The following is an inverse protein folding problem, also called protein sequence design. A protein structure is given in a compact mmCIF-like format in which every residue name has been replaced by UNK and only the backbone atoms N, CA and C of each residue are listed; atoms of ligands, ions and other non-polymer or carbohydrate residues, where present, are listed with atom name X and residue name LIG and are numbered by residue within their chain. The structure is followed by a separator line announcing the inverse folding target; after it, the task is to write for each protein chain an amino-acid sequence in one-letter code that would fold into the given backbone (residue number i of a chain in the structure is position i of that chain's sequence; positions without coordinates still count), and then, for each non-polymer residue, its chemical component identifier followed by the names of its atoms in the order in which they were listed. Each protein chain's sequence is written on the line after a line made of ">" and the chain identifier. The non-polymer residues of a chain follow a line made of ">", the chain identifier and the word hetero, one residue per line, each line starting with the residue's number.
data_IF_737593459820
#
_entry.id   IF_737593459820
#
_cell.length_a   1.000
_cell.length_b   1.000
_cell.length_c   1.000
_cell.angle_alpha   90.00
_cell.angle_beta   90.00
_cell.angle_gamma   90.00
#
_symmetry.space_group_name_H-M   'P 1'
#
loop_
_entity.id
_entity.type
_entity.pdbx_description
1 polymer ?
#
# COMPACT_ATOMS: atom_id res chain seq x y z
N UNK A 1 28.88 26.58 25.01
CA UNK A 1 28.24 28.03 24.48
C UNK A 1 28.35 28.58 23.21
N UNK A 2 30.09 27.87 22.78
CA UNK A 2 30.43 28.00 21.38
C UNK A 2 29.89 27.33 20.30
N UNK A 3 29.48 26.65 20.57
CA UNK A 3 28.86 25.42 18.84
C UNK A 3 27.67 26.06 18.42
N UNK A 4 26.84 26.46 19.21
CA UNK A 4 25.25 27.25 19.53
C UNK A 4 25.26 28.46 18.25
N UNK A 5 26.37 29.14 18.77
CA UNK A 5 26.27 30.51 18.00
C UNK A 5 26.96 30.70 16.47
N UNK A 6 27.63 28.93 16.24
CA UNK A 6 28.36 28.61 14.90
C UNK A 6 26.90 28.34 14.16
N UNK A 7 25.92 27.51 14.74
CA UNK A 7 24.66 26.86 14.00
C UNK A 7 23.68 27.80 14.12
N UNK A 8 23.47 28.90 14.63
CA UNK A 8 22.56 30.07 15.04
C UNK A 8 23.33 31.08 13.82
N UNK A 9 24.27 31.23 13.54
CA UNK A 9 25.30 31.90 12.37
C UNK A 9 24.48 31.04 10.92
N UNK A 10 25.18 30.13 10.65
CA UNK A 10 24.53 29.09 9.47
C UNK A 10 23.54 29.20 9.15
N UNK A 11 22.87 28.99 9.89
CA UNK A 11 20.82 29.08 10.03
C UNK A 11 20.53 30.31 9.55
N UNK A 12 21.11 31.47 10.19
CA UNK A 12 20.64 33.12 9.33
C UNK A 12 21.31 33.15 8.11
N UNK A 13 22.46 32.25 7.53
CA UNK A 13 23.17 32.62 7.01
C UNK A 13 22.28 31.87 5.71
N UNK A 14 21.92 30.93 5.76
CA UNK A 14 20.96 30.07 4.88
C UNK A 14 19.54 30.31 4.67
N UNK A 15 18.49 31.23 5.95
CA UNK A 15 17.95 32.03 5.67
C UNK A 15 17.80 32.90 4.90
N UNK A 16 18.49 33.51 5.06
CA UNK A 16 18.89 35.24 4.36
C UNK A 16 19.77 35.03 2.70
N UNK A 17 19.96 33.91 2.26
CA UNK A 17 20.59 33.30 0.85
C UNK A 17 18.83 33.16 0.29
N UNK A 18 18.29 32.36 0.89
CA UNK A 18 16.95 31.89 0.10
C UNK A 18 15.45 33.39 0.35
N UNK A 19 15.75 34.12 0.84
CA UNK A 19 15.40 35.96 1.16
C UNK A 19 16.25 36.34 -0.26
N UNK A 20 17.30 35.94 -0.65
CA UNK A 20 17.96 36.95 -1.54
C UNK A 20 17.62 36.44 -2.80
N UNK A 21 17.23 34.95 -3.10
CA UNK A 21 16.88 34.56 -4.84
C UNK A 21 15.59 34.59 -5.04
N UNK A 22 14.53 35.16 -3.53
CA UNK A 22 13.07 34.93 -4.05
C UNK A 22 13.06 36.30 -4.78
N UNK A 23 12.04 35.92 -5.75
CA UNK A 23 11.77 37.78 -6.37
C UNK A 23 10.89 38.69 -5.65
N UNK A 24 9.85 37.53 -4.87
CA UNK A 24 8.56 38.45 -3.66
C UNK A 24 8.23 37.98 -2.37
N UNK A 25 9.04 38.44 -1.41
CA UNK A 25 9.39 37.54 -0.19
C UNK A 25 7.72 38.08 0.36
N UNK A 26 7.03 38.85 0.24
CA UNK A 26 5.51 39.35 0.62
C UNK A 26 4.41 38.77 0.15
N UNK A 27 4.48 37.47 -0.68
CA UNK A 27 3.79 37.23 -0.98
C UNK A 27 3.88 35.58 -0.67
N UNK A 28 2.15 35.16 0.37
CA UNK A 28 2.38 33.24 0.89
C UNK A 28 2.46 32.59 -0.52
N UNK A 29 2.83 31.18 0.18
CA UNK A 29 2.75 30.29 -1.11
C UNK A 29 0.67 29.47 -1.44
N UNK A 30 0.26 30.76 -2.15
CA UNK A 30 -1.19 30.34 -1.41
C UNK A 30 -1.60 29.85 -2.75
N UNK A 31 -0.99 29.41 -3.71
CA UNK A 31 -1.30 28.50 -5.38
C UNK A 31 -1.69 26.67 -4.77
N UNK A 32 -0.65 26.35 -3.43
CA UNK A 32 -0.53 25.24 -3.00
C UNK A 32 -1.25 25.03 -1.56
N UNK A 33 -1.70 26.00 -0.74
CA UNK A 33 -2.28 25.72 0.40
C UNK A 33 -4.18 25.45 0.46
N UNK A 34 -5.02 26.14 -0.55
CA UNK A 34 -6.03 26.18 -0.40
C UNK A 34 -6.82 24.77 -1.07
N UNK A 35 -6.21 23.71 -1.73
CA UNK A 35 -6.19 22.66 -1.98
C UNK A 35 -6.65 21.07 -0.75
N UNK A 36 -5.62 21.82 0.31
CA UNK A 36 -5.61 21.04 1.65
C UNK A 36 -6.62 21.77 2.43
N UNK A 37 -7.10 22.83 2.37
CA UNK A 37 -8.17 23.12 3.33
C UNK A 37 -9.63 23.36 2.80
N UNK A 38 -9.87 23.18 1.78
CA UNK A 38 -10.92 23.07 1.33
C UNK A 38 -11.87 21.72 1.63
N UNK A 39 -11.21 20.30 2.19
CA UNK A 39 -11.89 19.57 2.55
C UNK A 39 -12.96 20.31 3.89
N UNK A 40 -14.21 19.83 3.71
CA UNK A 40 -15.35 20.74 4.97
C UNK A 40 -14.95 20.02 5.89
N UNK A 41 -16.03 21.19 6.67
CA UNK A 41 -15.60 21.14 7.98
C UNK A 41 -15.78 19.90 8.66
N UNK A 42 -14.57 18.96 9.10
CA UNK A 42 -14.71 18.14 9.79
C UNK A 42 -15.83 17.77 11.20
N UNK A 43 -16.90 17.49 11.31
CA UNK A 43 -17.71 17.66 12.52
C UNK A 43 -17.65 15.66 12.76
N UNK A 44 -16.49 15.76 13.31
CA UNK A 44 -16.16 14.10 13.38
C UNK A 44 -15.54 14.07 15.08
N UNK A 45 -16.02 13.38 15.54
CA UNK A 45 -15.85 12.77 17.00
C UNK A 45 -14.70 10.88 16.11
N UNK A 46 -14.39 11.22 15.21
CA UNK A 46 -13.93 10.11 14.76
C UNK A 46 -12.13 10.20 14.38
N UNK A 47 -11.56 9.32 15.16
CA UNK A 47 -10.04 9.17 15.28
C UNK A 47 -9.59 8.87 13.56
N UNK A 48 -8.48 9.93 14.11
CA UNK A 48 -7.94 10.22 12.38
C UNK A 48 -6.86 8.89 11.52
N UNK A 49 -6.88 9.64 10.43
CA UNK A 49 -6.01 8.34 9.55
C UNK A 49 -4.56 8.05 9.97
N UNK A 50 -3.55 8.69 10.53
CA UNK A 50 -2.50 8.71 10.57
C UNK A 50 -1.83 8.35 12.25
N UNK A 51 -3.17 8.00 13.13
CA UNK A 51 -2.95 8.54 14.63
C UNK A 51 -2.60 7.41 15.75
N UNK A 52 -1.64 7.61 15.86
CA UNK A 52 -0.76 6.84 17.45
C UNK A 52 -1.96 6.53 18.55
N UNK A 53 -3.59 7.02 18.22
CA UNK A 53 -4.63 6.65 19.25
C UNK A 53 -5.75 6.27 18.64
N UNK A 54 -5.85 4.99 17.53
CA UNK A 54 -6.52 3.97 17.40
C UNK A 54 -6.47 2.90 18.32
N UNK A 55 -7.82 2.88 18.88
CA UNK A 55 -7.55 2.20 20.42
C UNK A 55 -8.12 0.19 19.85
N UNK A 56 -7.10 -0.30 20.86
CA UNK A 56 -6.94 -2.22 20.11
C UNK A 56 -8.20 -2.18 19.63
N UNK A 57 -9.45 -2.03 20.11
CA UNK A 57 -10.55 -2.53 19.77
C UNK A 57 -10.88 -2.31 18.61
N UNK A 58 -10.58 -1.60 17.85
CA UNK A 58 -10.61 -1.08 16.46
C UNK A 58 -9.70 -2.18 15.45
N UNK A 59 -8.50 -2.33 15.94
CA UNK A 59 -7.38 -3.44 15.69
C UNK A 59 -7.88 -4.65 15.71
N UNK A 60 -8.56 -4.91 16.70
CA UNK A 60 -9.07 -5.96 17.20
C UNK A 60 -10.50 -6.70 15.96
N UNK A 61 -11.15 -5.52 16.04
CA UNK A 61 -12.49 -5.55 14.95
C UNK A 61 -12.13 -5.79 13.44
N UNK A 62 -10.75 -5.41 13.20
CA UNK A 62 -10.20 -5.20 11.76
C UNK A 62 -9.65 -6.39 11.77
N UNK A 63 -8.61 -6.84 12.69
CA UNK A 63 -8.38 -8.25 12.30
C UNK A 63 -9.22 -9.38 12.57
N UNK A 64 -10.29 -9.49 13.32
CA UNK A 64 -11.43 -10.43 13.43
C UNK A 64 -11.69 -10.62 11.92
N UNK A 65 -12.17 -9.34 10.95
CA UNK A 65 -12.43 -9.47 9.57
C UNK A 65 -11.57 -10.11 8.73
N UNK A 66 -10.63 -10.19 8.95
CA UNK A 66 -9.37 -10.39 8.34
C UNK A 66 -9.20 -11.84 7.91
N UNK A 67 -9.41 -12.48 9.72
CA UNK A 67 -9.65 -13.61 10.15
C UNK A 67 -10.90 -14.57 8.91
N UNK A 68 -11.85 -13.82 9.94
CA UNK A 68 -13.25 -14.09 9.53
C UNK A 68 -13.55 -14.66 7.39
N UNK A 69 -12.50 -13.34 6.87
CA UNK A 69 -12.48 -14.08 5.59
C UNK A 69 -11.37 -14.59 5.16
N UNK A 70 -11.05 -15.87 6.04
CA UNK A 70 -9.90 -16.68 5.79
C UNK A 70 -8.71 -16.21 5.20
N UNK A 71 -8.60 -14.92 5.10
CA UNK A 71 -7.33 -14.53 5.15
C UNK A 71 -6.21 -15.00 6.44
N UNK A 72 -5.02 -14.82 5.96
CA UNK A 72 -3.78 -15.57 7.02
C UNK A 72 -2.46 -14.84 6.77
N UNK A 73 -2.80 -13.60 6.33
CA UNK A 73 -1.10 -12.96 5.94
C UNK A 73 -1.49 -11.59 6.12
N UNK A 74 -0.74 -10.36 6.97
CA UNK A 74 -0.76 -9.22 6.19
C UNK A 74 0.73 -8.88 6.43
N UNK A 75 1.02 -7.69 5.16
CA UNK A 75 1.95 -7.20 4.82
C UNK A 75 1.73 -5.63 4.98
N UNK A 76 2.82 -5.13 6.57
CA UNK A 76 2.59 -3.67 6.79
C UNK A 76 3.90 -3.24 5.84
N UNK A 77 2.86 -2.85 4.88
CA UNK A 77 4.06 -1.82 3.70
C UNK A 77 4.72 -0.73 4.57
N UNK A 78 5.95 -0.65 3.43
CA UNK A 78 7.50 0.32 3.78
C UNK A 78 7.20 1.65 3.56
N UNK A 79 5.81 2.37 3.50
CA UNK A 79 5.17 3.53 3.73
C UNK A 79 4.70 3.51 4.94
N UNK A 80 4.20 2.81 5.76
CA UNK A 80 3.82 2.93 6.98
C UNK A 80 4.64 2.58 8.45
N UNK A 81 4.48 2.37 9.43
CA UNK A 81 5.63 2.39 10.56
C UNK A 81 5.41 1.52 11.02
N UNK A 82 6.36 0.66 12.21
CA UNK A 82 5.78 -0.30 13.24
C UNK A 82 4.64 -0.32 13.90
N UNK A 83 3.96 -1.17 13.61
CA UNK A 83 2.60 -0.88 14.44
C UNK A 83 2.79 -1.30 15.82
N UNK A 84 1.80 -0.63 16.12
CA UNK A 84 1.12 -1.02 17.65
C UNK A 84 1.60 -2.28 18.18
N UNK A 85 1.85 -2.89 19.27
CA UNK A 85 2.19 -3.94 19.99
C UNK A 85 0.96 -4.71 19.85
N UNK A 86 -0.20 -3.96 20.55
CA UNK A 86 -1.57 -4.51 20.62
C UNK A 86 -1.71 -5.26 18.55
N UNK A 87 -1.12 -4.86 18.09
CA UNK A 87 -1.80 -5.43 16.07
C UNK A 87 -1.33 -6.75 16.44
N UNK A 88 -0.18 -6.91 16.82
CA UNK A 88 1.32 -7.86 16.68
C UNK A 88 0.46 -9.31 17.67
N UNK A 89 -0.08 -8.72 19.24
CA UNK A 89 -0.63 -9.14 20.04
C UNK A 89 -1.94 -10.18 19.13
N UNK A 90 -2.37 -9.27 18.83
CA UNK A 90 -3.97 -10.01 18.39
C UNK A 90 -3.64 -10.39 17.10
N UNK A 91 -2.63 -10.10 16.09
CA UNK A 91 -2.08 -10.90 15.44
C UNK A 91 -1.17 -12.84 15.54
N UNK A 92 -1.00 -13.11 16.77
CA UNK A 92 -0.49 -14.01 17.46
C UNK A 92 -1.61 -14.93 17.99
N UNK A 93 -2.46 -14.26 18.42
CA UNK A 93 -4.07 -14.60 19.03
C UNK A 93 -4.91 -15.04 18.05
N UNK A 94 -5.23 -14.55 16.55
CA UNK A 94 -5.37 -14.53 15.56
C UNK A 94 -4.98 -15.55 14.56
N UNK A 95 -4.14 -15.94 15.00
CA UNK A 95 -3.05 -16.69 13.89
C UNK A 95 -3.11 -16.03 12.32
N UNK A 96 -3.04 -14.56 12.63
CA UNK A 96 -2.70 -14.31 11.19
C UNK A 96 -1.05 -13.60 11.25
N UNK A 97 -0.79 -14.11 10.14
CA UNK A 97 0.92 -14.30 9.89
C UNK A 97 1.18 -12.21 9.58
N UNK A 98 2.50 -11.74 10.00
CA UNK A 98 2.92 -10.90 9.75
C UNK A 98 3.98 -10.48 8.47
N UNK A 99 4.24 -10.09 7.78
CA UNK A 99 5.39 -9.65 6.64
C UNK A 99 5.44 -8.11 6.98
N UNK A 100 6.63 -7.71 7.80
CA UNK A 100 6.80 -6.64 8.19
C UNK A 100 7.77 -5.98 7.19
N UNK A 101 7.69 -4.97 6.42
CA UNK A 101 8.86 -4.18 6.18
C UNK A 101 9.24 -2.81 6.91
N UNK A 102 10.63 -2.14 6.63
CA UNK A 102 11.25 -1.49 7.19
C UNK A 102 10.70 -0.01 6.46
N UNK A 103 10.34 1.12 6.83
CA UNK A 103 9.85 2.66 6.43
C UNK A 103 10.64 3.01 5.42
N UNK A 104 10.60 2.45 4.01
CA UNK A 104 11.44 2.71 2.91
C UNK A 104 10.62 2.34 1.80
N UNK A 105 9.94 3.31 0.63
CA UNK A 105 9.05 2.68 -0.21
C UNK A 105 9.36 3.35 -1.61
N UNK A 106 8.67 3.43 -2.52
CA UNK A 106 9.04 3.71 -3.64
C UNK A 106 7.68 4.92 -4.02
N UNK A 107 7.19 5.03 -3.24
CA UNK A 107 5.72 6.25 -3.41
C UNK A 107 6.14 7.33 -2.68
N UNK A 108 7.20 7.36 -2.25
CA UNK A 108 8.42 8.77 -1.69
C UNK A 108 9.08 9.57 -2.80
N UNK A 109 10.52 9.93 -2.32
CA UNK A 109 11.03 10.73 -3.95
C UNK A 109 12.26 10.06 -4.55
N UNK A 110 12.13 8.77 -4.15
CA UNK A 110 12.89 7.62 -4.81
C UNK A 110 13.29 6.42 -4.56
N UNK A 111 12.93 5.73 -5.19
CA UNK A 111 12.92 4.01 -5.08
C UNK A 111 13.96 3.70 -4.92
N UNK A 112 15.26 4.00 -4.94
CA UNK A 112 16.42 3.57 -4.56
C UNK A 112 16.57 3.36 -3.11
N UNK A 113 17.47 2.81 -2.28
CA UNK A 113 17.45 3.12 -1.09
C UNK A 113 18.24 4.01 -0.47
N UNK A 114 18.06 4.76 0.97
CA UNK A 114 19.66 5.42 0.86
C UNK A 114 20.86 4.85 1.20
N UNK A 115 21.87 5.48 0.44
CA UNK A 115 23.22 5.17 0.26
C UNK A 115 24.20 6.31 1.03
N UNK A 116 23.79 7.04 1.63
CA UNK A 116 25.03 8.19 2.44
C UNK A 116 24.94 7.29 3.93
N UNK A 117 26.17 7.57 4.39
CA UNK A 117 26.15 6.63 5.50
C UNK A 117 25.66 7.41 6.55
N UNK A 118 25.28 8.69 7.23
CA UNK A 118 24.50 9.10 7.95
C UNK A 118 23.09 8.62 7.67
N UNK A 119 22.12 8.61 7.18
CA UNK A 119 20.98 7.72 6.49
C UNK A 119 20.88 6.34 6.86
N UNK A 120 21.72 5.97 6.32
CA UNK A 120 22.09 4.31 6.69
C UNK A 120 22.27 4.10 8.18
N UNK A 121 23.03 4.78 8.75
CA UNK A 121 23.06 4.25 9.96
C UNK A 121 21.79 4.62 10.50
N UNK A 122 21.20 5.52 10.86
CA UNK A 122 19.94 6.14 11.04
C UNK A 122 19.00 4.75 10.91
N UNK A 123 19.11 4.51 9.78
CA UNK A 123 18.02 3.24 9.27
C UNK A 123 18.19 1.87 9.78
N UNK A 124 19.93 1.30 10.05
CA UNK A 124 19.93 0.46 11.22
C UNK A 124 19.85 0.75 12.38
N UNK A 125 19.60 1.83 12.96
CA UNK A 125 19.08 1.66 14.31
C UNK A 125 17.60 2.19 14.46
N UNK A 126 17.17 2.31 13.31
CA UNK A 126 15.47 2.28 13.20
C UNK A 126 15.34 0.57 13.01
N UNK A 127 16.04 -0.47 12.25
CA UNK A 127 16.19 -1.66 12.12
C UNK A 127 16.35 -2.19 13.34
N UNK A 128 17.25 -1.87 14.63
CA UNK A 128 17.43 -2.75 15.47
C UNK A 128 16.31 -2.15 16.44
N UNK A 129 15.44 -1.06 16.55
CA UNK A 129 14.63 -0.66 17.19
C UNK A 129 13.59 -1.95 17.10
N UNK A 130 13.02 -2.07 15.90
CA UNK A 130 12.14 -2.83 15.35
C UNK A 130 12.24 -4.40 15.90
N UNK A 131 13.40 -4.84 15.86
CA UNK A 131 13.87 -6.45 15.91
C UNK A 131 13.60 -6.40 17.64
N UNK A 132 14.51 -5.59 18.80
CA UNK A 132 14.14 -5.51 19.88
C UNK A 132 12.87 -5.53 20.53
N UNK A 133 11.66 -4.35 19.35
CA UNK A 133 10.16 -4.35 19.94
C UNK A 133 9.49 -5.48 19.84
N UNK A 134 9.56 -6.42 18.13
CA UNK A 134 8.85 -7.36 17.97
C UNK A 134 9.55 -8.61 17.58
N UNK A 135 10.78 -8.93 17.91
CA UNK A 135 10.98 -10.34 17.34
C UNK A 135 10.49 -11.32 18.13
N UNK A 136 9.88 -11.47 19.46
CA UNK A 136 9.38 -12.31 20.35
C UNK A 136 8.01 -12.39 19.96
N UNK A 137 7.17 -11.89 18.73
CA UNK A 137 5.63 -12.11 18.52
C UNK A 137 5.95 -13.57 17.11
N UNK A 138 4.92 -14.63 17.41
CA UNK A 138 5.51 -15.63 16.64
C UNK A 138 4.57 -15.51 14.77
N UNK A 139 3.46 -14.48 15.25
CA UNK A 139 2.71 -14.12 14.09
C UNK A 139 3.65 -13.73 13.09
N UNK A 140 4.46 -12.44 13.30
CA UNK A 140 6.05 -12.24 12.60
C UNK A 140 6.81 -13.12 11.73
N UNK A 141 6.68 -13.53 10.66
CA UNK A 141 7.67 -14.29 9.78
C UNK A 141 8.46 -13.88 9.03
N UNK A 142 8.83 -12.55 8.74
CA UNK A 142 9.76 -12.34 7.86
C UNK A 142 9.81 -10.47 7.75
N UNK A 143 11.07 -10.25 8.07
CA UNK A 143 11.86 -8.55 7.77
C UNK A 143 12.05 -8.90 6.17
N UNK A 144 11.88 -7.48 5.87
CA UNK A 144 11.80 -6.65 4.85
C UNK A 144 12.45 -5.15 4.38
N UNK A 145 13.44 -5.25 3.49
CA UNK A 145 13.71 -3.77 3.60
C UNK A 145 13.15 -2.45 2.97
N UNK A 146 12.07 -3.14 2.07
CA UNK A 146 11.13 -1.86 1.95
C UNK A 146 10.18 -2.21 0.86
N UNK A 147 9.26 -1.37 0.72
CA UNK A 147 8.24 -1.64 -0.72
C UNK A 147 9.05 -0.79 -2.11
N UNK A 148 9.36 -2.19 -2.81
CA UNK A 148 9.74 -1.23 -4.47
C UNK A 148 10.90 -0.58 -4.62
N UNK A 149 12.22 -1.25 -3.79
CA UNK A 149 12.85 -0.72 -3.71
C UNK A 149 14.08 -0.95 -5.07
N UNK A 150 14.35 -0.33 -6.03
CA UNK A 150 14.93 -0.72 -7.35
C UNK A 150 16.11 -0.24 -7.53
N UNK A 151 17.11 -0.85 -8.09
CA UNK A 151 18.48 0.08 -8.64
C UNK A 151 17.95 1.09 -9.71
N UNK A 152 18.52 2.19 -9.76
CA UNK A 152 19.13 3.08 -10.41
C UNK A 152 18.56 2.53 -12.05
N UNK A 153 17.90 3.60 -13.06
CA UNK A 153 17.93 3.17 -14.22
C UNK A 153 16.60 2.84 -14.65
N UNK A 154 16.46 2.40 -16.09
CA UNK A 154 15.18 2.42 -16.61
C UNK A 154 15.01 0.87 -16.67
N UNK A 155 15.24 0.03 -16.36
CA UNK A 155 15.14 -1.71 -16.02
C UNK A 155 14.52 -1.71 -14.77
N UNK A 156 14.26 -0.47 -13.52
CA UNK A 156 14.04 -0.61 -12.09
C UNK A 156 13.94 -2.37 -12.05
N UNK A 157 15.13 -2.89 -11.51
CA UNK A 157 15.18 -4.08 -10.97
C UNK A 157 15.21 -4.32 -9.62
N UNK A 158 14.51 -4.79 -8.78
CA UNK A 158 14.72 -5.17 -7.47
C UNK A 158 16.04 -4.78 -7.04
N UNK A 159 16.02 -4.21 -5.29
CA UNK A 159 17.14 -3.62 -4.88
C UNK A 159 17.59 -5.44 -4.17
N UNK A 160 19.18 -5.31 -4.03
CA UNK A 160 19.38 -6.58 -3.25
C UNK A 160 20.61 -6.52 -2.23
N UNK A 161 21.15 -7.38 -1.93
CA UNK A 161 21.91 -7.41 -0.84
C UNK A 161 23.27 -6.82 -0.88
N UNK A 162 23.57 -6.48 -2.20
CA UNK A 162 24.42 -5.64 -3.18
C UNK A 162 25.04 -4.34 -3.03
N UNK A 163 23.60 -3.54 -2.15
CA UNK A 163 23.32 -2.41 -2.04
C UNK A 163 23.12 -2.30 -0.31
N UNK A 164 24.73 -1.88 0.18
CA UNK A 164 25.16 -1.22 1.46
C UNK A 164 24.04 -1.60 2.57
N UNK A 165 22.71 -0.44 2.30
CA UNK A 165 21.61 -0.57 3.22
C UNK A 165 21.49 -1.93 3.35
N UNK A 166 20.99 -2.72 2.57
CA UNK A 166 20.65 -3.81 2.54
C UNK A 166 21.40 -4.73 3.02
N UNK A 167 22.58 -4.78 2.70
CA UNK A 167 23.13 -5.68 3.60
C UNK A 167 23.84 -5.66 5.26
N UNK A 168 23.72 -4.12 5.80
CA UNK A 168 23.62 -3.84 6.90
C UNK A 168 22.11 -4.32 7.35
N UNK A 169 21.03 -4.29 6.70
CA UNK A 169 19.98 -4.54 7.37
C UNK A 169 19.73 -6.12 7.55
N UNK A 170 20.66 -7.21 6.03
CA UNK A 170 20.41 -8.11 7.01
C UNK A 170 21.39 -8.77 8.04
N UNK A 171 22.75 -8.27 7.94
CA UNK A 171 23.47 -8.11 8.93
C UNK A 171 22.63 -7.99 10.29
N UNK A 172 22.31 -6.89 10.63
CA UNK A 172 21.40 -7.14 11.94
C UNK A 172 20.25 -7.98 12.36
N UNK A 173 18.99 -8.48 11.41
CA UNK A 173 18.23 -9.31 11.39
C UNK A 173 19.15 -10.97 11.63
N UNK A 174 20.01 -11.17 10.74
CA UNK A 174 20.93 -12.45 11.19
C UNK A 174 21.42 -12.15 12.74
N UNK A 175 21.65 -10.65 13.47
CA UNK A 175 22.54 -11.09 14.72
C UNK A 175 21.39 -11.04 15.48
N UNK A 176 20.26 -10.44 15.17
CA UNK A 176 19.35 -9.79 16.49
C UNK A 176 17.96 -10.84 16.28
N UNK A 177 17.98 -11.17 15.26
CA UNK A 177 16.39 -12.49 14.72
C UNK A 177 16.43 -13.69 14.16
N UNK A 178 17.74 -14.40 14.06
CA UNK A 178 17.89 -15.16 12.85
C UNK A 178 17.10 -16.65 12.98
N UNK A 179 15.89 -16.50 13.66
CA UNK A 179 15.37 -17.74 12.94
C UNK A 179 13.49 -16.72 11.95
N UNK A 180 14.26 -15.91 11.92
CA UNK A 180 13.30 -15.08 10.78
C UNK A 180 13.99 -14.77 9.34
N UNK A 181 13.52 -14.55 8.07
CA UNK A 181 13.93 -14.36 7.23
C UNK A 181 14.13 -13.06 7.06
N UNK A 182 15.24 -12.58 5.96
CA UNK A 182 15.30 -11.30 5.76
C UNK A 182 15.35 -11.36 4.41
N UNK A 183 14.39 -10.27 3.53
CA UNK A 183 14.92 -9.85 1.81
C UNK A 183 14.75 -8.66 2.15
N UNK A 184 15.40 -8.31 1.10
CA UNK A 184 16.02 -6.93 0.72
C UNK A 184 14.78 -5.74 0.25
N UNK A 185 13.39 -6.41 -0.46
CA UNK A 185 12.94 -5.66 -0.85
C UNK A 185 11.42 -6.42 -1.50
N UNK A 186 10.35 -5.81 -1.49
CA UNK A 186 9.05 -6.55 -2.45
C UNK A 186 8.68 -5.74 -3.28
N UNK A 187 8.92 -5.77 -4.76
CA UNK A 187 8.84 -7.11 -5.26
C UNK A 187 10.33 -7.72 -5.08
N UNK A 188 10.60 -8.68 -5.34
CA UNK A 188 11.94 -9.27 -5.24
C UNK A 188 12.23 -10.90 -6.27
N UNK A 189 13.64 -10.99 -6.43
CA UNK A 189 13.76 -11.79 -7.76
C UNK A 189 14.29 -11.44 -9.49
N UNK A 190 14.34 -11.87 -10.67
CA UNK A 190 15.12 -10.75 -11.40
C UNK A 190 13.91 -10.04 -12.52
N UNK A 191 12.37 -10.39 -12.11
CA UNK A 191 11.55 -8.82 -12.14
C UNK A 191 10.65 -9.00 -11.33
N UNK A 192 10.62 -7.90 -11.00
CA UNK A 192 9.49 -7.16 -9.95
C UNK A 192 8.03 -6.90 -10.53
N UNK A 193 8.50 -6.28 -11.45
CA UNK A 193 7.06 -5.72 -12.44
C UNK A 193 6.84 -6.25 -13.46
N UNK A 194 6.11 -7.42 -13.64
CA UNK A 194 6.10 -7.99 -15.17
C UNK A 194 5.32 -7.36 -16.42
N UNK A 195 5.89 -7.00 -17.37
CA UNK A 195 5.32 -6.85 -18.57
C UNK A 195 4.33 -8.04 -19.23
N UNK A 196 3.65 -7.75 -20.10
CA UNK A 196 2.30 -8.68 -19.91
C UNK A 196 3.14 -9.84 -21.35
N UNK A 197 4.99 -9.37 -21.31
CA UNK A 197 5.71 -10.66 -22.42
C UNK A 197 6.34 -10.88 -21.42
N UNK A 198 6.58 -11.00 -20.19
CA UNK A 198 7.52 -11.71 -19.33
C UNK A 198 6.66 -12.44 -18.30
N UNK A 199 5.12 -12.64 -18.77
CA UNK A 199 4.34 -13.96 -18.20
C UNK A 199 4.40 -14.69 -18.36
N UNK A 200 4.83 -15.38 -17.38
CA UNK A 200 5.03 -17.20 -17.97
C UNK A 200 6.35 -17.54 -18.40
N UNK A 201 7.18 -16.71 -17.98
CA UNK A 201 8.88 -16.94 -18.67
C UNK A 201 9.90 -17.82 -17.24
N UNK A 202 8.86 -18.27 -16.26
CA UNK A 202 9.68 -18.60 -15.02
C UNK A 202 10.63 -17.99 -14.11
N UNK A 203 10.31 -16.31 -14.98
CA UNK A 203 11.24 -15.11 -14.08
C UNK A 203 10.38 -14.33 -12.69
N UNK A 204 9.55 -14.80 -12.60
CA UNK A 204 8.35 -14.11 -11.57
C UNK A 204 8.55 -14.78 -10.18
N UNK A 205 9.51 -14.43 -9.14
CA UNK A 205 9.37 -15.09 -8.29
C UNK A 205 8.41 -13.94 -6.58
N UNK A 206 8.81 -12.76 -6.49
CA UNK A 206 7.93 -12.23 -5.66
C UNK A 206 7.68 -11.17 -6.57
N UNK A 207 6.09 -11.03 -7.03
CA UNK A 207 6.21 -10.21 -8.25
C UNK A 207 4.51 -8.78 -7.46
N UNK A 208 4.85 -7.72 -7.93
CA UNK A 208 3.92 -6.84 -7.98
C UNK A 208 2.83 -6.28 -9.24
N UNK A 209 1.95 -6.27 -9.31
CA UNK A 209 1.11 -5.13 -9.93
C UNK A 209 0.50 -6.52 -10.89
N UNK A 210 -0.14 -6.14 -11.96
CA UNK A 210 -0.79 -4.52 -12.21
C UNK A 210 -1.68 -4.37 -10.85
N UNK A 211 -2.05 -2.56 -11.12
CA UNK A 211 -3.02 -2.40 -10.23
C UNK A 211 -4.72 -2.20 -10.74
N UNK A 212 -4.32 -1.63 -12.14
CA UNK A 212 -5.88 -1.78 -12.57
C UNK A 212 -5.74 -2.82 -13.80
N UNK A 213 -7.10 -2.85 -14.08
CA UNK A 213 -7.70 -3.95 -15.24
C UNK A 213 -8.10 -2.83 -16.45
N UNK A 214 -7.16 -2.38 -16.86
CA UNK A 214 -7.65 -1.45 -18.26
C UNK A 214 -8.55 -2.42 -19.25
N UNK A 215 -8.44 -3.75 -19.74
CA UNK A 215 -9.00 -4.69 -20.01
C UNK A 215 -9.38 -6.16 -19.52
N UNK A 216 -10.16 -6.51 -19.57
CA UNK A 216 -10.62 -7.60 -19.35
C UNK A 216 -10.18 -8.82 -19.76
N UNK A 217 -10.00 -9.00 -21.07
CA UNK A 217 -9.53 -10.50 -21.62
C UNK A 217 -8.20 -10.20 -21.61
N UNK A 218 -7.52 -9.17 -21.95
CA UNK A 218 -5.71 -9.10 -21.71
C UNK A 218 -6.06 -9.15 -19.97
N UNK A 219 -6.64 -8.69 -18.86
CA UNK A 219 -6.35 -9.33 -17.61
C UNK A 219 -6.23 -11.20 -17.33
N UNK A 220 -7.56 -11.99 -17.79
CA UNK A 220 -7.70 -12.98 -18.07
C UNK A 220 -6.67 -13.69 -18.63
N UNK A 221 -5.80 -12.88 -19.74
CA UNK A 221 -4.51 -14.01 -20.36
C UNK A 221 -3.53 -14.09 -19.54
N UNK A 222 -3.60 -12.54 -18.60
CA UNK A 222 -2.00 -12.64 -18.08
C UNK A 222 -2.31 -13.48 -16.99
N UNK A 223 -3.40 -13.76 -15.98
CA UNK A 223 -3.49 -14.83 -15.23
C UNK A 223 -3.80 -15.67 -15.61
N UNK A 224 -3.45 -16.28 -16.53
CA UNK A 224 -4.16 -17.67 -17.44
C UNK A 224 -2.26 -18.50 -17.51
N UNK A 225 -1.51 -17.46 -18.12
CA UNK A 225 -0.41 -17.82 -17.92
C UNK A 225 0.77 -17.18 -16.89
N UNK A 226 -0.19 -16.88 -15.82
CA UNK A 226 0.61 -15.98 -14.65
C UNK A 226 1.55 -17.70 -13.98
N UNK A 227 2.94 -17.04 -13.37
CA UNK A 227 3.42 -18.06 -13.49
C UNK A 227 4.68 -17.60 -11.56
N UNK A 228 3.90 -16.19 -11.51
CA UNK A 228 4.74 -15.75 -10.12
C UNK A 228 4.85 -17.00 -8.81
N UNK A 229 5.75 -16.90 -8.46
CA UNK A 229 6.29 -17.82 -6.92
C UNK A 229 5.15 -17.07 -6.00
N UNK A 230 5.07 -16.04 -5.76
CA UNK A 230 4.20 -15.49 -4.71
C UNK A 230 4.03 -14.12 -5.94
N UNK A 231 2.78 -13.30 -5.33
CA UNK A 231 1.88 -12.45 -5.65
C UNK A 231 1.68 -11.48 -4.51
N UNK A 232 2.99 -10.50 -4.28
CA UNK A 232 3.59 -9.67 -3.03
C UNK A 232 1.89 -8.35 -3.07
N UNK A 233 1.51 -7.92 -3.99
CA UNK A 233 1.02 -7.03 -4.55
C UNK A 233 -0.40 -7.33 -5.85
N UNK A 234 -0.68 -6.71 -5.49
CA UNK A 234 -1.71 -6.86 -6.27
C UNK A 234 -3.12 -5.99 -6.35
N UNK A 235 -4.10 -5.41 -7.43
CA UNK A 235 -4.97 -4.52 -7.26
C UNK A 235 -6.07 -4.23 -8.55
N UNK A 236 -7.25 -3.47 -8.06
CA UNK A 236 -7.72 -3.21 -8.78
C UNK A 236 -9.02 -2.04 -7.88
N UNK A 237 -9.03 -1.15 -8.95
CA UNK A 237 -9.89 0.08 -8.54
C UNK A 237 -11.44 -0.45 -8.16
N UNK A 238 -12.27 0.38 -6.61
CA UNK A 238 -13.57 0.10 -7.31
C UNK A 238 -13.99 1.81 -5.91
N UNK A 239 -15.51 2.29 -6.39
CA UNK A 239 -15.45 2.99 -5.31
C UNK A 239 -16.12 2.13 -4.02
N UNK A 240 -16.14 3.22 -2.88
CA UNK A 240 -16.63 3.05 -1.95
C UNK A 240 -17.75 2.74 -1.74
N UNK A 241 -18.69 2.28 -0.68
CA UNK A 241 -19.94 2.54 -0.90
C UNK A 241 -20.99 3.58 -0.38
N UNK A 242 -22.17 3.43 -1.21
CA UNK A 242 -22.53 4.72 -1.72
C UNK A 242 -23.03 5.09 -0.06
N UNK A 243 -23.27 5.08 0.79
CA UNK A 243 -23.58 5.39 2.42
C UNK A 243 -22.38 6.30 2.77
N UNK A 244 -20.88 5.43 2.84
CA UNK A 244 -19.92 6.09 3.05
C UNK A 244 -19.63 7.34 2.29
N UNK A 245 -19.86 6.96 0.93
CA UNK A 245 -19.64 8.44 -0.16
C UNK A 245 -20.38 9.71 0.15
N UNK A 246 -22.03 9.20 0.69
CA UNK A 246 -22.90 10.21 0.76
C UNK A 246 -22.29 10.83 2.57
N UNK A 247 -22.29 9.94 3.33
CA UNK A 247 -21.97 10.31 4.92
C UNK A 247 -20.42 11.52 4.66
N UNK A 248 -19.83 11.32 3.95
CA UNK A 248 -18.26 12.03 4.16
C UNK A 248 -18.16 12.85 3.06
N UNK A 249 -18.45 12.90 1.83
CA UNK A 249 -18.67 14.17 1.19
C UNK A 249 -18.95 15.60 1.00
N UNK A 250 -19.45 15.28 2.29
CA UNK A 250 -19.90 16.56 2.69
C UNK A 250 -20.85 17.46 1.28
N UNK A 251 -20.07 19.05 1.60
CA UNK A 251 -21.21 19.66 0.41
C UNK A 251 -20.26 19.56 -1.16
N UNK A 252 -19.75 18.63 -1.11
CA UNK A 252 -19.05 18.42 -3.10
C UNK A 252 -20.16 17.65 -3.59
N UNK A 253 -20.17 17.68 -4.98
CA UNK A 253 -21.24 16.74 -5.82
C UNK A 253 -20.49 15.38 -6.41
N UNK A 254 -21.48 14.65 -5.82
CA UNK A 254 -21.02 13.24 -5.92
C UNK A 254 -20.87 12.95 -7.55
N UNK A 255 -21.68 13.63 -8.30
CA UNK A 255 -21.03 13.43 -9.66
C UNK A 255 -20.31 14.56 -10.40
N UNK A 256 -20.18 14.15 -11.49
CA UNK A 256 -19.84 12.76 -12.60
C UNK A 256 -18.24 12.21 -11.33
N UNK A 257 -18.02 10.96 -11.88
CA UNK A 257 -16.69 10.67 -10.94
C UNK A 257 -15.32 10.50 -11.46
N UNK A 258 -15.17 11.89 -12.12
CA UNK A 258 -14.01 12.23 -12.89
C UNK A 258 -12.78 13.08 -11.96
N UNK A 259 -11.65 13.21 -12.66
CA UNK A 259 -10.39 13.65 -11.39
C UNK A 259 -10.89 15.06 -11.15
N UNK A 260 -11.42 15.78 -12.32
CA UNK A 260 -12.23 17.26 -12.34
C UNK A 260 -13.13 17.36 -10.91
N UNK A 261 -13.66 16.78 -10.73
CA UNK A 261 -14.51 16.98 -9.56
C UNK A 261 -14.04 16.66 -8.11
N UNK A 262 -14.14 17.52 -7.19
CA UNK A 262 -13.08 17.67 -6.03
C UNK A 262 -12.90 16.58 -4.85
N UNK A 263 -14.75 15.52 -4.94
CA UNK A 263 -14.78 14.60 -4.34
C UNK A 263 -13.41 13.48 -4.87
N UNK A 264 -13.64 13.22 -6.20
CA UNK A 264 -12.81 11.90 -6.75
C UNK A 264 -11.82 12.68 -6.77
N UNK A 265 -11.17 13.54 -6.94
CA UNK A 265 -9.99 14.38 -7.18
C UNK A 265 -8.83 14.11 -6.24
N UNK A 266 -9.56 13.27 -4.46
CA UNK A 266 -8.63 12.82 -3.37
C UNK A 266 -7.79 11.69 -3.70
N UNK A 267 -8.36 10.99 -4.99
CA UNK A 267 -7.51 9.81 -5.38
C UNK A 267 -7.71 9.64 -6.71
N UNK A 268 -7.11 10.67 -7.38
CA UNK A 268 -7.78 10.46 -8.97
C UNK A 268 -6.96 9.42 -9.92
N UNK A 269 -5.83 8.50 -9.03
CA UNK A 269 -5.41 7.56 -9.54
C UNK A 269 -6.52 6.26 -9.53
N UNK A 270 -7.28 6.33 -8.87
CA UNK A 270 -8.46 5.63 -8.13
C UNK A 270 -9.82 5.60 -8.71
N UNK A 271 -9.72 6.76 -9.74
CA UNK A 271 -10.80 6.89 -10.96
C UNK A 271 -10.55 6.28 -11.95
N UNK A 272 -12.07 5.48 -12.17
CA UNK A 272 -12.33 4.44 -13.08
C UNK A 272 -13.64 4.78 -14.26
N UNK A 273 -14.17 6.22 -13.95
CA UNK A 273 -14.74 6.17 -14.85
C UNK A 273 -14.28 5.87 -16.80
N UNK A 274 -13.11 6.43 -16.98
CA UNK A 274 -12.86 5.82 -18.20
C UNK A 274 -13.55 4.36 -18.83
N UNK A 275 -12.79 3.62 -18.29
CA UNK A 275 -13.38 1.91 -18.07
C UNK A 275 -14.58 1.78 -18.08
N UNK A 276 -15.59 2.65 -17.21
CA UNK A 276 -16.76 2.48 -17.23
C UNK A 276 -17.45 2.95 -19.15
N UNK A 277 -17.05 3.91 -19.15
CA UNK A 277 -17.34 4.85 -20.59
C UNK A 277 -16.77 3.54 -21.68
N UNK A 278 -16.09 2.81 -21.72
CA UNK A 278 -15.05 1.90 -22.77
C UNK A 278 -15.87 0.56 -22.51
N UNK A 279 -16.94 0.61 -21.31
CA UNK A 279 -17.37 -0.93 -21.74
C UNK A 279 -19.19 -0.97 -21.82
N UNK A 280 -19.56 0.66 -21.25
CA UNK A 280 -21.05 0.87 -20.84
C UNK A 280 -21.40 1.93 -22.21
N UNK A 281 -20.12 2.24 -23.24
CA UNK A 281 -20.78 3.11 -23.84
C UNK A 281 -20.81 4.76 -23.65
N UNK A 282 -20.91 4.83 -22.48
CA UNK A 282 -21.67 5.86 -22.19
C UNK A 282 -20.77 6.68 -20.67
N UNK A 283 -21.27 7.38 -20.06
CA UNK A 283 -20.60 7.91 -18.70
C UNK A 283 -21.98 7.65 -18.20
N UNK A 284 -21.46 7.74 -16.84
CA UNK A 284 -22.36 6.65 -15.45
C UNK A 284 -23.55 7.89 -15.14
N UNK A 285 -24.54 7.44 -14.84
CA UNK A 285 -25.81 8.36 -15.35
C UNK A 285 -26.29 8.67 -13.85
N UNK A 286 -25.54 7.53 -12.51
CA UNK A 286 -26.08 7.98 -11.60
C UNK A 286 -24.66 7.50 -10.18
N UNK A 287 -24.56 8.05 -9.09
CA UNK A 287 -23.47 6.72 -8.46
C UNK A 287 -24.14 5.69 -8.19
N UNK A 288 -24.83 5.60 -7.37
CA UNK A 288 -25.23 3.69 -7.79
C UNK A 288 -24.81 2.93 -9.10
N UNK A 289 -25.17 3.48 -10.12
CA UNK A 289 -24.76 3.06 -11.36
C UNK A 289 -23.01 2.70 -11.17
N UNK A 290 -22.68 3.55 -10.89
CA UNK A 290 -20.91 3.98 -10.92
C UNK A 290 -20.48 2.61 -9.99
N UNK A 291 -21.07 2.75 -8.72
CA UNK A 291 -20.50 1.92 -7.64
C UNK A 291 -20.70 0.33 -8.23
N UNK A 292 -22.14 0.50 -8.24
CA UNK A 292 -22.72 -1.21 -8.17
C UNK A 292 -21.63 -1.60 -9.86
N UNK A 293 -21.41 -0.83 -10.77
CA UNK A 293 -20.66 -1.58 -11.58
C UNK A 293 -19.25 -1.66 -11.52
N UNK A 294 -18.66 -0.36 -10.94
CA UNK A 294 -17.01 -0.83 -10.07
C UNK A 294 -16.79 -1.95 -9.27
N UNK A 295 -17.29 -1.93 -7.91
CA UNK A 295 -17.69 -3.03 -7.53
C UNK A 295 -17.42 -3.92 -7.72
N UNK A 296 -18.68 -4.83 -9.09
CA UNK A 296 -18.35 -5.91 -9.64
C UNK A 296 -17.58 -6.15 -10.67
N UNK A 297 -17.12 -5.06 -10.71
CA UNK A 297 -15.55 -5.05 -11.76
C UNK A 297 -14.23 -5.54 -10.52
N UNK A 298 -14.10 -4.88 -9.65
CA UNK A 298 -13.19 -5.26 -9.32
C UNK A 298 -13.54 -6.77 -8.24
N UNK A 299 -14.77 -7.40 -7.78
CA UNK A 299 -14.51 -8.54 -7.87
C UNK A 299 -14.33 -9.76 -9.26
N UNK A 300 -14.51 -9.38 -10.03
CA UNK A 300 -14.37 -9.75 -11.03
C UNK A 300 -12.67 -10.24 -11.16
N UNK A 301 -12.12 -8.83 -10.87
CA UNK A 301 -10.70 -8.59 -11.70
C UNK A 301 -9.88 -9.83 -10.22
N UNK A 302 -10.16 -9.29 -8.69
CA UNK A 302 -9.45 -9.69 -7.66
C UNK A 302 -9.88 -11.39 -7.83
N UNK A 303 -10.42 -11.65 -7.96
CA UNK A 303 -11.59 -12.96 -7.83
C UNK A 303 -10.91 -14.07 -8.98
N UNK A 304 -10.05 -13.21 -9.98
CA UNK A 304 -9.21 -13.73 -11.31
C UNK A 304 -8.25 -14.31 -10.77
N UNK A 305 -7.73 -13.28 -10.15
CA UNK A 305 -6.40 -13.47 -9.15
C UNK A 305 -6.18 -14.71 -8.07
N UNK A 306 -7.11 -14.49 -7.16
CA UNK A 306 -7.14 -15.32 -6.46
C UNK A 306 -7.31 -16.82 -6.55
N UNK A 307 -8.22 -17.18 -7.96
CA UNK A 307 -7.88 -18.05 -8.49
C UNK A 307 -7.02 -19.35 -8.94
N UNK A 308 -6.58 -17.89 -9.63
CA UNK A 308 -5.20 -18.05 -10.24
C UNK A 308 -3.87 -18.58 -9.75
N UNK A 309 -3.98 -17.47 -8.24
CA UNK A 309 -2.89 -18.17 -7.35
C UNK A 309 -3.60 -19.40 -6.47
N UNK A 310 -4.15 -19.47 -6.02
CA UNK A 310 -4.10 -20.95 -5.30
C UNK A 310 -4.65 -21.93 -6.08
N UNK A 311 -5.03 -22.01 -7.14
CA UNK A 311 -4.93 -23.32 -8.03
C UNK A 311 -3.74 -23.61 -8.49
N UNK A 312 -2.54 -22.60 -8.00
CA UNK A 312 -0.85 -23.33 -8.64
C UNK A 312 -0.13 -23.30 -7.11
N UNK A 313 -0.80 -23.65 -6.12
CA UNK A 313 -0.30 -24.09 -4.90
C UNK A 313 -0.16 -25.55 -5.15
N UNK A 314 1.28 -25.68 -4.86
CA UNK A 314 1.96 -25.49 -3.69
C UNK A 314 3.38 -24.72 -4.66
N UNK A 315 3.27 -24.22 -6.36
CA UNK A 315 3.71 -23.52 -6.56
C UNK A 315 4.08 -22.03 -6.41
N UNK A 316 2.29 -21.65 -6.42
CA UNK A 316 2.80 -20.01 -6.20
C UNK A 316 2.53 -20.32 -4.48
N UNK A 317 3.03 -19.69 -3.80
CA UNK A 317 2.79 -20.11 -2.32
C UNK A 317 2.29 -18.87 -1.84
N UNK A 318 1.38 -17.86 -2.28
CA UNK A 318 0.42 -17.30 -1.74
C UNK A 318 0.18 -15.69 -2.78
N UNK A 319 -1.05 -14.87 -2.28
CA UNK A 319 -1.28 -13.69 -3.19
C UNK A 319 -1.67 -12.31 -2.02
N UNK A 320 -1.49 -11.28 -1.60
CA UNK A 320 -1.68 -9.64 -1.28
C UNK A 320 -2.30 -9.12 -1.86
N UNK A 321 -3.25 -8.79 -1.68
CA UNK A 321 -4.09 -7.57 -2.35
C UNK A 321 -3.75 -6.64 -2.07
N UNK A 322 -3.37 -5.51 -2.87
CA UNK A 322 -3.37 -3.85 -2.23
C UNK A 322 -4.89 -3.68 -2.97
N UNK A 323 -5.70 -3.10 -2.08
CA UNK A 323 -5.19 -2.73 -0.59
C UNK A 323 -6.09 -3.29 0.47
N UNK A 324 -5.22 -3.57 1.93
CA UNK A 324 -6.58 -4.38 2.99
C UNK A 324 -7.62 -3.42 3.42
N UNK A 325 -7.10 -2.15 3.51
CA UNK A 325 -8.38 -0.95 4.01
C UNK A 325 -7.83 0.37 4.09
N UNK A 326 -9.06 1.22 3.70
CA UNK A 326 -8.50 2.19 4.07
C UNK A 326 -8.12 3.49 4.96
N UNK A 327 -7.08 4.02 5.04
CA UNK A 327 -6.96 4.44 6.36
C UNK A 327 -7.60 6.02 7.02
N UNK A 328 -8.66 6.40 5.43
CA UNK A 328 -9.35 7.51 5.71
C UNK A 328 -10.43 7.63 4.49
N UNK A 329 -11.84 7.88 4.89
CA UNK A 329 -12.95 8.29 3.72
C UNK A 329 -12.11 8.47 2.44
N UNK A 330 -12.74 7.80 1.53
CA UNK A 330 -11.99 8.26 0.21
C UNK A 330 -13.45 7.50 -0.65
N UNK A 331 -13.33 8.15 -1.67
CA UNK A 331 -14.43 8.30 -2.75
C UNK A 331 -14.73 6.73 -3.14
N UNK A 332 -12.82 6.35 -3.68
CA UNK A 332 -12.66 5.13 -4.83
C UNK A 332 -10.94 4.68 -4.13
N UNK A 333 -10.82 3.52 -4.06
CA UNK A 333 -9.09 3.23 -3.68
C UNK A 333 -9.87 1.71 -4.10
N UNK A 334 -8.12 0.99 -3.49
CA UNK A 334 -7.99 -0.43 -4.02
C UNK A 334 -8.34 -1.38 -3.07
N UNK A 335 -9.11 -0.88 -1.69
CA UNK A 335 -8.80 -1.32 -0.68
C UNK A 335 -10.00 -2.70 -0.75
N UNK A 336 -9.97 -3.79 -0.03
CA UNK A 336 -10.82 -4.74 0.15
C UNK A 336 -12.02 -4.69 1.16
N UNK A 337 -11.37 -3.82 2.28
CA UNK A 337 -12.27 -3.47 3.74
C UNK A 337 -12.53 -1.76 3.61
N UNK A 338 -14.04 -0.97 2.99
CA UNK A 338 -13.62 0.71 3.44
C UNK A 338 -13.10 1.04 4.71
N UNK A 339 -13.27 2.39 4.55
CA UNK A 339 -12.60 2.74 6.17
C UNK A 339 -13.61 2.68 7.27
N UNK A 340 -14.88 2.08 7.49
CA UNK A 340 -15.11 1.91 8.85
C UNK A 340 -14.93 0.30 8.92
N UNK A 341 -13.47 -0.51 8.18
CA UNK A 341 -14.00 -1.74 8.12
C UNK A 341 -14.80 -2.47 7.45
N UNK A 342 -15.77 -2.55 6.81
CA UNK A 342 -16.80 -3.41 6.11
C UNK A 342 -16.22 -3.84 5.00
N UNK A 343 -16.39 -5.12 4.53
CA UNK A 343 -16.27 -6.05 3.38
C UNK A 343 -16.76 -5.74 2.20
N UNK A 344 -15.85 -5.16 1.44
CA UNK A 344 -16.76 -4.94 -0.09
C UNK A 344 -16.73 -6.12 -0.51
N UNK A 345 -17.82 -5.86 -1.74
CA UNK A 345 -18.03 -7.76 -2.30
C UNK A 345 -16.77 -8.36 -2.94
N UNK A 346 -16.01 -7.59 -3.04
CA UNK A 346 -14.80 -8.18 -3.59
C UNK A 346 -14.32 -9.29 -2.33
N UNK A 347 -14.14 -9.16 -1.41
CA UNK A 347 -13.23 -9.16 -0.04
C UNK A 347 -13.99 -10.35 0.39
N UNK A 348 -15.70 -10.22 0.37
CA UNK A 348 -16.65 -11.41 0.63
C UNK A 348 -16.00 -12.69 -0.55
N UNK A 349 -16.13 -12.29 -2.05
CA UNK A 349 -15.78 -13.06 -2.58
C UNK A 349 -14.59 -14.13 -2.87
N UNK A 350 -13.55 -13.23 -2.58
CA UNK A 350 -11.77 -13.55 -2.51
C UNK A 350 -11.78 -14.51 -0.96
N UNK A 351 -12.74 -14.01 0.14
CA UNK A 351 -12.61 -15.14 1.37
C UNK A 351 -13.32 -16.61 0.92
N UNK A 352 -14.58 -16.57 0.29
CA UNK A 352 -15.22 -17.90 -0.24
C UNK A 352 -14.36 -18.51 -0.97
N UNK A 353 -13.01 -18.17 -2.18
CA UNK A 353 -12.26 -18.37 -2.88
C UNK A 353 -11.21 -19.08 -1.54
N UNK A 354 -10.85 -18.85 -0.54
CA UNK A 354 -9.66 -19.00 0.71
C UNK A 354 -10.36 -20.05 1.15
N UNK A 355 -11.46 -20.25 1.77
CA UNK A 355 -12.04 -21.05 2.46
C UNK A 355 -11.91 -22.80 1.62
N UNK A 356 -12.57 -22.59 -0.09
CA UNK A 356 -12.63 -23.48 -0.43
C UNK A 356 -11.03 -24.48 -0.32
N UNK A 357 -11.21 -26.17 -0.43
CA UNK A 357 -10.14 -26.96 -0.65
C UNK A 357 -9.31 -26.51 -2.20
N UNK A 358 -7.73 -26.26 -2.03
CA UNK A 358 -7.15 -26.38 -3.40
C UNK A 358 -7.76 -27.71 -4.04
N UNK A 359 -8.47 -27.47 -5.18
CA UNK A 359 -9.00 -28.79 -5.98
C UNK A 359 -7.76 -29.00 -7.18
N UNK A 360 -7.14 -30.15 -7.33
CA UNK A 360 -6.15 -30.76 -7.77
C UNK A 360 -6.48 -30.45 -9.36
#
# INVERSE_FOLDING_TARGET
>A
MKLNAILLAAFVLSVAANFAVRPDPARPNVDFLPNMVTSAAYDSYAPNPNFADVPREEYQRRLQTYRDLHMNMLRVWGGAFLEKECFYDLCDELGLMVWQEMPLSSSGRDSYPPDTEPAMTEQCAIARSYVERRQHHPALIMWCGGNELTERGPERRPIDLRHPLMARFAAIFQQMDPTRRFIPTSPSGPVGFPTPDQVGKGILWNAHGPWEAHDLEEWDEMFRRDDALFRAEIGDRSASPIDLIRRTRGELPEMPPTPDNPLWRRQPWNVSEQDFRREVGRPPATLEEFVDWSQRRQTRTLTTVAESCKRRFPRCGGVLFWMGHDCFPCAGNNSLLDFDGRPKPAALAIGEIFKRPVTG
#
